data_IF_327012532182
#
_entry.id   IF_327012532182
#
_cell.length_a   1.000
_cell.length_b   1.000
_cell.length_c   1.000
_cell.angle_alpha   90.00
_cell.angle_beta   90.00
_cell.angle_gamma   90.00
#
_symmetry.space_group_name_H-M   'P 1'
#
loop_
_entity.id
_entity.type
_entity.pdbx_description
1 polymer ?
#
# COMPACT_ATOMS: atom_id res chain seq x y z
N UNK A 1 -4.82 14.71 13.44
CA UNK A 1 -4.08 14.04 14.63
C UNK A 1 -4.32 12.98 13.93
N UNK A 2 -3.85 11.98 13.30
CA UNK A 2 -4.64 10.69 12.74
C UNK A 2 -3.74 9.77 13.84
N UNK A 3 -4.60 9.69 15.02
CA UNK A 3 -4.11 8.37 15.82
C UNK A 3 -4.35 7.35 15.55
N UNK A 4 -4.15 6.71 15.40
CA UNK A 4 -3.96 4.76 14.84
C UNK A 4 -3.08 4.11 15.86
N UNK A 5 -4.29 3.78 16.53
CA UNK A 5 -4.25 3.40 18.05
C UNK A 5 -4.91 1.74 17.03
N UNK A 6 -3.38 0.94 17.01
CA UNK A 6 -3.50 -0.88 17.32
C UNK A 6 -2.16 -1.52 17.38
N UNK A 7 -1.43 -2.04 17.79
CA UNK A 7 -0.47 -3.00 18.15
C UNK A 7 1.01 -3.36 17.12
N UNK A 8 1.70 -3.16 17.53
CA UNK A 8 3.37 -3.15 16.70
C UNK A 8 2.89 -3.58 15.45
N UNK A 9 4.10 -3.65 14.34
CA UNK A 9 4.67 -3.77 13.15
C UNK A 9 3.94 -3.25 12.17
N UNK A 10 4.72 -1.91 11.91
CA UNK A 10 3.75 -1.28 9.96
C UNK A 10 4.62 -0.97 9.20
N UNK A 11 4.56 -1.48 8.39
CA UNK A 11 5.32 -1.15 7.09
C UNK A 11 3.79 -0.14 6.92
N UNK A 12 4.40 1.78 6.95
CA UNK A 12 3.62 2.96 6.51
C UNK A 12 3.88 3.25 5.35
N UNK A 13 3.09 2.96 4.55
CA UNK A 13 2.70 3.87 3.60
C UNK A 13 1.29 5.16 3.51
N UNK A 14 2.24 6.45 3.74
CA UNK A 14 1.15 7.22 3.63
C UNK A 14 1.02 8.47 2.99
N UNK A 15 0.66 8.59 1.50
CA UNK A 15 0.46 9.36 0.91
C UNK A 15 -0.36 10.72 0.92
N UNK A 16 0.39 12.15 0.74
CA UNK A 16 -0.59 13.12 1.30
C UNK A 16 -0.86 13.53 -0.57
N UNK A 17 -1.38 14.08 -0.51
CA UNK A 17 -1.84 15.02 -1.46
C UNK A 17 -1.68 16.38 -1.74
N UNK A 18 -1.53 17.86 -2.28
CA UNK A 18 -1.26 18.99 -2.28
C UNK A 18 -1.27 19.65 -3.48
N UNK A 19 -2.31 20.58 -3.62
CA UNK A 19 -3.49 21.71 -3.57
C UNK A 19 -4.35 21.95 -5.02
N UNK A 20 -5.14 22.76 -4.14
CA UNK A 20 -5.62 23.77 -4.85
C UNK A 20 -6.83 23.71 -6.33
N UNK A 21 -6.33 22.70 -6.90
CA UNK A 21 -6.86 22.38 -8.37
C UNK A 21 -7.34 21.29 -8.61
N UNK A 22 -7.38 19.99 -7.83
CA UNK A 22 -7.61 18.59 -8.03
C UNK A 22 -9.09 18.39 -6.95
N UNK A 23 -9.51 18.02 -6.82
CA UNK A 23 -10.79 16.65 -5.91
C UNK A 23 -10.33 15.43 -6.10
N UNK A 24 -9.97 14.93 -5.29
CA UNK A 24 -10.40 13.65 -4.96
C UNK A 24 -11.12 12.61 -4.28
N UNK A 25 -11.66 11.96 -5.11
CA UNK A 25 -13.02 10.98 -4.99
C UNK A 25 -11.93 9.76 -4.39
N UNK A 26 -12.21 9.47 -2.86
CA UNK A 26 -11.10 8.96 -2.24
C UNK A 26 -12.09 7.68 -1.38
N UNK A 27 -12.42 6.46 -2.49
CA UNK A 27 -13.14 5.30 -1.80
C UNK A 27 -13.34 3.92 -1.45
N UNK A 28 -12.65 3.92 -0.24
CA UNK A 28 -13.03 2.07 -0.01
C UNK A 28 -11.79 0.85 -0.51
N UNK A 29 -11.35 0.02 0.39
CA UNK A 29 -10.69 -0.97 0.52
C UNK A 29 -11.40 -2.35 0.69
N UNK A 30 -10.51 -3.13 -0.17
CA UNK A 30 -11.30 -4.80 0.06
C UNK A 30 -9.78 -4.81 1.12
N UNK A 31 -10.16 -5.72 2.40
CA UNK A 31 -8.97 -6.28 2.70
C UNK A 31 -9.65 -8.06 2.95
N UNK A 32 -8.61 -8.75 2.36
CA UNK A 32 -9.08 -9.90 2.17
C UNK A 32 -7.66 -10.67 3.34
N UNK A 33 -8.65 -11.90 4.04
CA UNK A 33 -7.17 -11.96 4.78
C UNK A 33 -6.91 -13.48 4.63
N UNK A 34 -6.06 -14.23 4.66
CA UNK A 34 -5.47 -15.01 5.18
C UNK A 34 -7.03 -16.46 5.41
N UNK A 35 -7.50 -17.93 5.33
CA UNK A 35 -7.86 -18.79 5.86
C UNK A 35 -7.89 -18.59 7.30
N UNK A 36 -7.05 -18.93 7.42
CA UNK A 36 -6.27 -19.13 8.62
C UNK A 36 -6.67 -17.60 9.85
N UNK A 37 -6.98 -16.88 9.29
CA UNK A 37 -7.14 -15.77 10.08
C UNK A 37 -8.30 -14.89 9.90
N UNK A 38 -9.12 -15.20 9.29
CA UNK A 38 -10.39 -15.48 8.48
C UNK A 38 -11.55 -14.73 10.33
N UNK A 39 -11.37 -15.61 11.02
CA UNK A 39 -11.70 -15.44 13.02
C UNK A 39 -11.13 -14.12 13.59
N UNK A 40 -10.00 -13.86 12.98
CA UNK A 40 -9.01 -12.67 13.83
C UNK A 40 -9.26 -11.17 12.82
N UNK A 41 -10.00 -11.21 12.01
CA UNK A 41 -9.59 -10.18 10.84
C UNK A 41 -8.39 -9.62 10.30
N UNK A 42 -7.68 -10.76 10.15
CA UNK A 42 -6.06 -10.36 9.79
C UNK A 42 -4.98 -9.72 10.52
N UNK A 43 -4.24 -9.34 10.48
CA UNK A 43 -2.72 -8.03 10.85
C UNK A 43 -3.35 -6.79 9.87
N UNK A 44 -3.21 -6.68 8.47
CA UNK A 44 -2.86 -5.71 7.68
C UNK A 44 -4.35 -4.49 8.40
N UNK A 45 -3.57 -3.46 8.00
CA UNK A 45 -4.71 -2.16 8.65
C UNK A 45 -4.59 -1.17 7.28
N UNK A 46 -5.46 -0.39 7.30
CA UNK A 46 -5.22 1.15 6.64
C UNK A 46 -6.09 1.73 6.89
N UNK A 47 -6.37 3.53 6.26
CA UNK A 47 -6.70 4.56 6.93
C UNK A 47 -6.73 5.30 5.30
N UNK A 48 -7.91 6.15 5.72
CA UNK A 48 -8.29 6.84 4.81
C UNK A 48 -8.90 8.14 5.07
N UNK A 49 -8.35 9.43 5.03
CA UNK A 49 -8.62 10.69 5.60
C UNK A 49 -8.53 11.51 4.38
N UNK A 50 -10.29 11.85 4.34
CA UNK A 50 -10.82 12.87 3.00
C UNK A 50 -10.52 14.00 3.09
N UNK A 51 -10.61 14.67 4.16
CA UNK A 51 -10.25 16.09 4.88
C UNK A 51 -9.03 16.18 4.52
N UNK A 52 -7.80 15.51 4.54
CA UNK A 52 -6.25 16.20 4.62
C UNK A 52 -5.69 15.21 3.78
N UNK A 53 -7.08 15.04 2.79
CA UNK A 53 -6.68 14.19 1.50
C UNK A 53 -5.18 12.88 1.41
N UNK A 54 -5.43 12.14 2.44
CA UNK A 54 -4.26 11.27 2.75
C UNK A 54 -5.14 9.34 2.77
N UNK A 55 -4.36 8.69 2.29
CA UNK A 55 -4.12 7.81 2.53
C UNK A 55 -2.83 6.99 3.24
N UNK A 56 -3.25 5.49 3.60
CA UNK A 56 -1.68 4.83 4.41
C UNK A 56 -2.59 3.24 4.45
N UNK A 57 -1.76 2.66 4.62
CA UNK A 57 -2.20 0.85 4.89
C UNK A 57 -0.98 0.78 5.20
N UNK A 58 -0.88 -0.73 6.40
CA UNK A 58 0.04 -1.26 7.04
C UNK A 58 -0.27 -2.53 7.21
N UNK A 59 0.98 -3.20 7.18
CA UNK A 59 0.90 -4.65 7.26
C UNK A 59 1.70 -5.16 8.84
N UNK A 60 0.93 -5.87 9.68
CA UNK A 60 1.09 -6.57 10.83
C UNK A 60 2.13 -7.74 10.30
N UNK A 61 3.03 -7.75 10.72
CA UNK A 61 4.73 -8.82 11.11
C UNK A 61 4.45 -9.46 12.22
N UNK A 62 4.44 -10.61 12.41
CA UNK A 62 4.83 -11.75 12.97
C UNK A 62 6.13 -12.18 13.27
N UNK A 63 7.12 -11.91 14.15
CA UNK A 63 8.31 -12.31 14.90
C UNK A 63 8.27 -13.73 14.56
N UNK A 64 8.42 -15.13 14.06
CA UNK A 64 8.78 -16.08 14.88
C UNK A 64 9.56 -16.27 15.97
N UNK A 65 9.29 -16.66 16.95
CA UNK A 65 9.77 -16.96 18.50
C UNK A 65 9.29 -16.21 19.33
N UNK A 66 8.56 -15.17 18.97
CA UNK A 66 7.47 -14.58 20.81
C UNK A 66 6.16 -15.26 20.36
N UNK A 67 5.81 -15.55 21.43
CA UNK A 67 4.41 -16.19 21.53
C UNK A 67 3.12 -14.97 22.28
N UNK A 68 3.41 -13.73 22.26
CA UNK A 68 3.41 -13.10 22.80
C UNK A 68 2.94 -11.72 21.54
N UNK A 69 1.93 -10.84 21.64
CA UNK A 69 1.91 -9.36 21.56
C UNK A 69 2.96 -8.40 22.22
N UNK A 70 4.27 -7.53 21.51
CA UNK A 70 4.81 -7.11 22.61
C UNK A 70 3.94 -5.62 22.80
N UNK A 71 3.92 -5.61 24.14
CA UNK A 71 3.38 -3.99 24.89
C UNK A 71 3.97 -3.09 24.54
N UNK A 72 3.12 -2.34 23.60
CA UNK A 72 3.62 -1.09 23.28
C UNK A 72 2.92 -0.24 22.22
N UNK A 73 3.00 1.25 21.86
CA UNK A 73 2.32 1.66 20.62
C UNK A 73 3.28 2.38 20.39
N UNK A 74 4.21 2.35 19.02
CA UNK A 74 4.79 3.24 18.24
C UNK A 74 3.43 3.83 17.11
N UNK A 75 4.05 5.57 17.30
CA UNK A 75 3.48 6.72 16.99
C UNK A 75 3.86 6.58 15.22
N UNK A 76 3.09 6.30 14.29
CA UNK A 76 3.28 6.14 13.04
C UNK A 76 3.66 7.68 12.52
N UNK A 77 2.95 8.53 13.50
CA UNK A 77 3.20 9.98 13.51
C UNK A 77 5.04 10.36 13.07
N UNK A 78 5.68 9.49 14.02
CA UNK A 78 6.95 9.75 14.02
C UNK A 78 7.47 9.34 12.31
N UNK A 79 7.42 8.84 11.01
CA UNK A 79 7.39 8.44 10.20
C UNK A 79 7.12 10.12 9.34
N UNK A 80 5.86 10.15 9.79
CA UNK A 80 5.25 11.82 9.32
C UNK A 80 5.77 12.41 9.14
N UNK A 81 6.64 12.68 10.52
CA UNK A 81 7.70 13.86 10.94
C UNK A 81 8.59 14.21 9.98
N UNK A 82 9.12 13.22 8.66
CA UNK A 82 10.47 13.29 7.82
C UNK A 82 9.24 13.81 6.88
N UNK A 83 8.40 13.50 6.30
CA UNK A 83 7.47 14.08 5.56
C UNK A 83 7.26 15.42 5.88
N UNK A 84 6.72 16.27 6.73
CA UNK A 84 6.78 17.32 7.05
C UNK A 84 7.88 17.97 7.09
N UNK A 85 8.97 17.67 6.83
CA UNK A 85 9.58 18.69 6.86
C UNK A 85 10.07 19.43 5.14
N UNK A 86 9.75 18.43 4.59
CA UNK A 86 10.06 18.42 3.06
C UNK A 86 9.37 19.46 2.34
N UNK A 87 9.48 20.78 1.77
CA UNK A 87 8.72 21.69 0.82
C UNK A 87 7.48 21.26 -0.12
N UNK A 88 6.32 21.48 -0.16
CA UNK A 88 5.19 21.42 -0.24
C UNK A 88 5.24 21.52 -1.17
N UNK A 89 6.07 20.79 -2.06
CA UNK A 89 5.83 21.21 -3.56
C UNK A 89 4.25 20.31 -4.51
N UNK A 90 3.65 20.77 -5.33
CA UNK A 90 2.91 19.91 -5.91
C UNK A 90 2.54 18.28 -6.67
N UNK A 91 2.17 17.92 -5.95
CA UNK A 91 2.12 16.49 -6.23
C UNK A 91 1.90 15.05 -5.02
N UNK A 92 1.98 14.23 -5.29
CA UNK A 92 1.44 13.51 -3.99
C UNK A 92 2.95 13.24 -3.33
N UNK A 93 2.96 13.76 -2.06
CA UNK A 93 4.16 13.12 -1.32
C UNK A 93 3.96 11.94 -0.39
N UNK A 94 4.85 10.73 -0.65
CA UNK A 94 4.20 9.41 -0.13
C UNK A 94 5.70 9.68 0.56
N UNK A 95 5.53 8.82 2.10
CA UNK A 95 6.80 7.99 2.40
C UNK A 95 6.26 6.54 2.82
N UNK A 96 7.11 5.66 2.41
CA UNK A 96 7.10 4.22 2.46
C UNK A 96 8.08 3.27 3.31
N UNK A 97 8.27 2.72 4.23
CA UNK A 97 9.10 2.07 5.20
C UNK A 97 8.57 0.45 5.41
N UNK A 98 9.04 -0.28 4.52
CA UNK A 98 9.00 -2.04 4.28
C UNK A 98 8.57 -2.33 2.73
N UNK A 99 7.92 -2.95 2.48
CA UNK A 99 7.59 -3.97 1.43
C UNK A 99 6.37 -3.68 0.73
N UNK A 100 5.22 -3.47 1.67
CA UNK A 100 4.34 -2.58 1.25
C UNK A 100 4.86 -1.32 0.24
N UNK A 101 3.49 -1.11 -0.94
CA UNK A 101 4.02 0.18 -1.63
C UNK A 101 3.07 0.60 -2.35
N UNK A 102 2.93 1.46 -3.53
CA UNK A 102 1.84 1.79 -4.20
C UNK A 102 2.55 1.81 -5.51
N UNK A 103 2.07 1.57 -6.49
CA UNK A 103 2.14 2.36 -7.82
C UNK A 103 0.80 3.49 -8.73
N UNK A 104 1.56 4.35 -9.64
CA UNK A 104 0.33 5.07 -10.08
C UNK A 104 0.30 4.61 -11.68
N UNK A 105 -0.67 4.46 -12.18
CA UNK A 105 -1.25 4.38 -13.32
C UNK A 105 -1.31 5.81 -14.13
N UNK A 106 -1.40 6.31 -15.13
CA UNK A 106 -1.37 6.94 -15.97
C UNK A 106 -1.76 6.44 -17.04
N UNK A 107 -2.62 6.84 -17.93
CA UNK A 107 -2.38 6.61 -20.06
C UNK A 107 -2.80 5.37 -20.03
N UNK A 108 -2.74 3.86 -19.07
CA UNK A 108 -3.02 2.81 -19.30
C UNK A 108 -1.14 2.65 -18.98
N UNK A 109 -0.26 3.10 -18.55
CA UNK A 109 1.26 2.70 -18.33
C UNK A 109 1.30 2.79 -16.63
N UNK A 110 2.19 1.89 -15.63
CA UNK A 110 2.61 2.63 -14.41
C UNK A 110 3.88 4.11 -14.35
N UNK A 111 3.47 4.61 -14.28
CA UNK A 111 4.09 6.13 -14.24
C UNK A 111 5.11 5.62 -13.09
N UNK A 112 4.86 5.35 -11.96
CA UNK A 112 5.90 5.00 -10.75
C UNK A 112 5.28 3.46 -10.04
N UNK A 113 6.39 3.35 -9.38
CA UNK A 113 5.91 2.03 -8.58
C UNK A 113 7.15 2.26 -7.33
N UNK A 114 6.55 2.94 -6.19
CA UNK A 114 7.40 2.61 -4.94
C UNK A 114 8.42 1.37 -5.01
N UNK A 115 9.99 1.69 -4.84
CA UNK A 115 10.83 -0.02 -4.15
C UNK A 115 10.34 -0.33 -2.96
N UNK A 116 10.73 -1.59 -2.87
CA UNK A 116 10.54 -2.57 -1.58
C UNK A 116 11.75 -2.35 -0.58
N UNK A 117 11.30 -2.34 0.25
CA UNK A 117 12.76 -2.21 1.54
C UNK A 117 12.74 -3.59 2.21
N UNK A 118 14.04 -3.96 2.03
CA UNK A 118 14.22 -5.24 2.83
C UNK A 118 15.95 -5.05 3.08
N UNK A 119 15.59 -5.71 4.52
CA UNK A 119 17.47 -6.00 4.58
C UNK A 119 17.70 -7.15 4.35
N UNK A 120 16.62 -8.47 4.14
CA UNK A 120 17.65 -9.45 3.21
C UNK A 120 15.90 -9.98 2.72
N UNK A 121 15.94 -11.33 1.76
CA UNK A 121 14.88 -11.26 1.19
C UNK A 121 13.88 -12.19 1.97
N UNK A 122 12.46 -11.43 1.91
CA UNK A 122 11.47 -11.39 3.06
C UNK A 122 11.63 -11.35 4.61
N UNK A 123 12.73 -10.10 4.83
CA UNK A 123 13.24 -9.76 5.71
C UNK A 123 13.09 -8.15 5.75
N UNK A 124 11.93 -7.66 6.23
CA UNK A 124 11.24 -6.21 6.01
C UNK A 124 12.04 -5.20 6.90
N UNK A 125 12.19 -4.16 6.19
CA UNK A 125 11.99 -3.03 7.65
C UNK A 125 11.16 -2.79 8.26
N UNK A 126 11.06 -2.87 9.51
CA UNK A 126 9.65 -2.08 10.38
C UNK A 126 9.88 -1.56 11.40
N UNK A 127 9.05 -0.98 12.33
CA UNK A 127 8.86 -0.46 12.90
C UNK A 127 8.33 -1.02 14.40
N UNK A 128 9.37 -1.39 15.19
CA UNK A 128 9.21 -1.78 16.37
C UNK A 128 9.11 -0.97 17.96
N UNK A 129 8.10 -1.45 18.60
CA UNK A 129 8.36 -0.78 19.74
C UNK A 129 9.35 -0.45 20.57
N UNK A 130 10.39 -1.76 20.65
CA UNK A 130 11.43 -1.56 21.19
C UNK A 130 12.86 -1.75 20.55
N UNK A 131 13.94 -2.13 20.95
CA UNK A 131 15.53 -1.82 20.28
C UNK A 131 15.83 -2.10 18.91
N UNK A 132 14.48 -3.34 18.75
CA UNK A 132 15.15 -4.62 17.68
C UNK A 132 14.21 -4.14 16.34
N UNK A 133 13.76 -3.02 16.14
CA UNK A 133 13.19 -2.10 14.97
C UNK A 133 13.39 -1.25 14.11
N UNK A 134 13.19 -0.91 13.02
CA UNK A 134 13.56 0.39 12.68
C UNK A 134 13.65 1.68 12.81
N UNK A 135 14.58 2.25 13.07
CA UNK A 135 13.95 3.74 12.84
C UNK A 135 13.22 4.43 11.73
N UNK A 136 11.95 5.04 12.62
CA UNK A 136 10.90 6.37 12.06
C UNK A 136 11.67 6.75 10.31
N UNK A 137 13.12 7.42 10.77
CA UNK A 137 13.93 8.12 9.61
C UNK A 137 14.31 7.29 8.63
N UNK A 138 13.94 5.80 8.95
CA UNK A 138 14.33 5.17 7.74
C UNK A 138 13.52 5.13 6.17
N UNK A 139 12.35 5.39 6.87
CA UNK A 139 11.18 5.30 5.90
C UNK A 139 12.19 6.17 4.68
N UNK A 140 11.39 5.60 3.21
CA UNK A 140 11.73 6.61 2.22
C UNK A 140 10.61 7.83 1.37
N UNK A 141 10.69 8.92 1.74
CA UNK A 141 10.43 9.79 1.40
C UNK A 141 9.94 9.96 -0.28
N UNK A 142 9.55 10.03 -0.78
CA UNK A 142 8.76 10.56 -2.46
C UNK A 142 7.77 11.73 -2.76
N UNK A 143 8.43 12.66 -3.62
CA UNK A 143 7.67 13.74 -3.95
C UNK A 143 7.51 13.35 -5.54
N UNK A 144 5.83 13.00 -5.99
CA UNK A 144 6.08 12.40 -7.53
C UNK A 144 4.86 13.52 -7.90
N UNK A 145 5.03 14.22 -9.12
CA UNK A 145 4.15 14.99 -9.64
C UNK A 145 2.79 14.09 -10.43
N UNK A 146 1.83 14.57 -10.08
CA UNK A 146 0.33 13.70 -10.56
C UNK A 146 -0.34 14.74 -11.79
N UNK A 147 -1.13 14.28 -12.29
CA UNK A 147 -2.28 14.44 -13.56
C UNK A 147 -3.68 14.12 -13.30
N UNK A 148 -4.03 15.08 -13.57
CA UNK A 148 -5.73 14.62 -13.68
C UNK A 148 -6.29 13.29 -14.37
N UNK A 149 -6.66 12.24 -13.76
CA UNK A 149 -6.73 10.94 -14.62
C UNK A 149 -5.98 9.73 -13.76
N UNK A 150 -4.91 10.41 -13.11
CA UNK A 150 -3.91 9.26 -12.41
C UNK A 150 -4.88 8.62 -11.86
N UNK A 151 -4.66 7.27 -11.76
CA UNK A 151 -4.39 6.26 -10.62
C UNK A 151 -3.77 5.58 -9.75
N UNK A 152 -3.82 5.85 -7.82
CA UNK A 152 -2.91 5.44 -7.67
C UNK A 152 -3.71 4.16 -6.61
N UNK A 153 -2.41 3.49 -6.80
CA UNK A 153 -3.25 1.60 -6.17
C UNK A 153 -2.14 1.89 -5.10
N UNK A 154 -2.32 1.60 -3.77
CA UNK A 154 -1.14 1.48 -2.64
C UNK A 154 -1.92 0.12 -2.05
N UNK A 155 -1.11 -0.56 -2.00
CA UNK A 155 -1.32 -1.92 -0.88
C UNK A 155 0.13 -2.69 0.11
N UNK A 156 -0.45 -3.66 0.59
CA UNK A 156 0.34 -4.32 1.39
C UNK A 156 0.96 -5.36 0.47
N UNK A 157 2.22 -5.82 1.34
CA UNK A 157 3.05 -6.97 -0.01
C UNK A 157 1.96 -7.88 0.04
N UNK A 158 1.22 -8.60 0.27
CA UNK A 158 -0.03 -9.86 0.15
C UNK A 158 -0.67 -9.15 -1.57
N UNK A 159 -0.69 -7.57 -1.79
CA UNK A 159 -1.36 -7.60 -2.93
C UNK A 159 0.31 -7.60 -3.78
N UNK A 160 1.47 -6.65 -3.57
CA UNK A 160 2.70 -7.20 -4.52
C UNK A 160 3.34 -8.40 -4.86
N UNK A 161 3.20 -9.23 -4.00
CA UNK A 161 3.75 -10.74 -4.34
C UNK A 161 2.96 -11.13 -5.06
N UNK A 162 1.81 -11.30 -5.42
CA UNK A 162 0.95 -12.05 -5.83
C UNK A 162 0.47 -11.56 -7.28
N UNK A 163 0.92 -9.76 -7.30
CA UNK A 163 0.54 -9.40 -8.52
C UNK A 163 1.41 -8.43 -9.70
N UNK A 164 1.90 -8.63 -10.35
CA UNK A 164 3.05 -8.08 -11.64
C UNK A 164 2.02 -6.80 -11.58
N UNK A 165 3.16 -5.66 -12.07
CA UNK A 165 2.61 -4.13 -12.32
C UNK A 165 1.47 -4.22 -13.22
N UNK A 166 2.02 -4.98 -14.61
CA UNK A 166 1.24 -4.98 -16.02
C UNK A 166 -0.28 -5.46 -15.50
N UNK A 167 -0.36 -6.65 -14.45
CA UNK A 167 -1.66 -6.75 -14.42
C UNK A 167 -2.56 -6.24 -13.11
N UNK A 168 -1.66 -6.00 -12.29
CA UNK A 168 -1.94 -4.41 -11.87
C UNK A 168 -2.57 -3.26 -12.60
N UNK A 169 -1.92 -3.12 -13.64
CA UNK A 169 -2.22 -1.53 -15.07
C UNK A 169 -3.50 -2.33 -15.52
N UNK A 170 -3.83 -3.39 -15.93
CA UNK A 170 -4.20 -4.08 -16.58
C UNK A 170 -6.01 -4.03 -15.93
N UNK A 171 -5.70 -4.18 -14.93
CA UNK A 171 -7.40 -4.08 -13.65
C UNK A 171 -7.44 -2.52 -14.02
N UNK A 172 -6.53 -1.94 -13.86
CA UNK A 172 -7.20 -0.56 -13.91
C UNK A 172 -7.44 0.31 -14.99
N UNK A 173 -6.96 0.13 -15.89
CA UNK A 173 -7.26 0.36 -17.61
C UNK A 173 -8.48 -0.24 -17.89
N UNK A 174 -9.17 -1.43 -17.22
CA UNK A 174 -10.01 -2.12 -17.67
C UNK A 174 -11.36 -1.53 -16.70
N UNK A 175 -11.35 -1.01 -15.47
CA UNK A 175 -12.31 -0.76 -14.83
C UNK A 175 -12.28 1.17 -15.19
N UNK A 176 -11.03 1.59 -15.25
CA UNK A 176 -11.25 3.10 -16.34
C UNK A 176 -12.13 3.12 -17.15
N UNK A 177 -12.10 2.60 -17.99
CA UNK A 177 -12.59 2.52 -19.53
C UNK A 177 -13.97 1.50 -19.16
N UNK A 178 -14.63 1.13 -18.23
CA UNK A 178 -16.13 0.46 -17.96
C UNK A 178 -16.20 1.62 -17.07
N UNK A 179 -15.86 2.47 -16.86
CA UNK A 179 -16.31 3.61 -15.51
C UNK A 179 -16.98 3.51 -14.39
N UNK A 180 -15.96 1.99 -13.73
CA UNK A 180 -16.01 1.57 -12.63
C UNK A 180 -15.60 2.54 -11.58
N UNK A 181 -16.19 2.85 -10.24
CA UNK A 181 -15.21 4.03 -9.13
C UNK A 181 -14.16 3.28 -8.83
N UNK A 182 -13.08 3.79 -7.65
CA UNK A 182 -12.53 3.20 -7.25
C UNK A 182 -12.77 1.82 -6.28
N UNK A 183 -13.78 2.16 -5.63
CA UNK A 183 -14.22 0.92 -4.60
C UNK A 183 -14.17 -0.57 -5.60
N UNK A 184 -15.01 -0.54 -6.88
CA UNK A 184 -14.95 -2.11 -7.34
C UNK A 184 -13.25 -2.30 -8.29
N UNK A 185 -12.68 -1.37 -8.47
CA UNK A 185 -11.43 -1.37 -8.68
C UNK A 185 -10.50 -1.92 -7.92
N UNK A 186 -10.50 -1.88 -6.72
CA UNK A 186 -9.95 -2.31 -5.47
C UNK A 186 -10.40 -3.64 -5.20
N UNK A 187 -11.62 -4.19 -5.21
CA UNK A 187 -12.32 -5.09 -5.06
C UNK A 187 -11.79 -6.05 -5.78
N UNK A 188 -11.78 -5.78 -7.32
CA UNK A 188 -11.14 -6.37 -8.67
C UNK A 188 -9.41 -6.68 -8.44
N UNK A 189 -8.85 -5.57 -7.76
CA UNK A 189 -7.49 -6.21 -7.66
C UNK A 189 -6.92 -7.33 -7.09
N UNK A 190 -7.51 -6.92 -6.00
CA UNK A 190 -8.26 -7.65 -4.28
C UNK A 190 -7.94 -9.47 -4.75
N UNK A 191 -9.13 -9.46 -5.30
CA UNK A 191 -10.03 -10.65 -5.82
C UNK A 191 -8.66 -11.72 -6.96
N UNK A 192 -8.39 -10.79 -7.64
CA UNK A 192 -7.20 -11.26 -8.86
C UNK A 192 -5.99 -11.58 -7.81
N UNK A 193 -5.62 -10.67 -7.17
CA UNK A 193 -4.15 -10.55 -6.07
C UNK A 193 -4.49 -12.30 -5.26
N UNK A 194 -6.05 -12.31 -4.58
CA UNK A 194 -6.14 -13.52 -3.88
C UNK A 194 -6.33 -14.92 -4.80
N UNK A 195 -6.86 -15.11 -6.00
CA UNK A 195 -6.62 -15.28 -7.02
C UNK A 195 -5.05 -16.67 -7.47
N UNK A 196 -4.28 -15.42 -7.36
CA UNK A 196 -2.88 -15.76 -7.74
C UNK A 196 -2.11 -16.10 -6.58
N UNK A 197 -2.54 -15.79 -5.18
CA UNK A 197 -1.80 -15.85 -3.85
C UNK A 197 -2.22 -17.65 -4.06
N UNK A 198 -3.54 -17.97 -4.21
CA UNK A 198 -4.17 -19.43 -3.75
C UNK A 198 -3.28 -20.52 -5.10
N UNK A 199 -3.08 -20.00 -6.20
CA UNK A 199 -2.47 -20.59 -7.40
C UNK A 199 -1.14 -21.54 -7.12
N UNK A 200 -1.06 -22.34 -6.49
CA UNK A 200 0.05 -23.15 -6.45
C UNK A 200 1.23 -23.44 -7.64
N UNK A 201 1.14 -23.39 -8.73
CA UNK A 201 1.79 -23.70 -9.86
C UNK A 201 2.05 -22.55 -10.62
N UNK A 202 1.41 -21.32 -10.35
CA UNK A 202 2.12 -19.86 -10.91
C UNK A 202 3.02 -19.13 -10.45
N UNK A 203 3.94 -18.48 -11.18
CA UNK A 203 4.57 -17.65 -11.32
C UNK A 203 4.29 -16.29 -10.97
N UNK A 204 4.40 -15.88 -9.48
CA UNK A 204 4.16 -14.57 -9.14
C UNK A 204 6.06 -13.71 -8.65
N UNK A 205 5.63 -12.72 -8.54
CA UNK A 205 6.58 -11.82 -7.94
C UNK A 205 7.23 -12.22 -6.56
N UNK A 206 6.59 -12.56 -6.17
CA UNK A 206 7.24 -13.84 -4.78
C UNK A 206 8.19 -14.59 -4.82
N UNK A 207 6.85 -15.79 -6.19
CA UNK A 207 8.07 -16.65 -6.21
C UNK A 207 9.38 -16.19 -7.26
N UNK A 208 9.43 -15.76 -7.98
CA UNK A 208 10.49 -15.19 -8.85
C UNK A 208 11.76 -15.06 -7.95
N UNK A 209 11.00 -13.57 -7.05
CA UNK A 209 12.12 -13.03 -5.87
C UNK A 209 12.80 -13.75 -4.94
N UNK A 210 12.16 -14.97 -4.71
CA UNK A 210 12.21 -16.40 -4.02
C UNK A 210 13.25 -17.13 -4.73
N UNK A 211 13.40 -17.34 -6.07
CA UNK A 211 14.13 -18.11 -6.93
C UNK A 211 15.59 -17.38 -6.96
N UNK A 212 15.18 -15.88 -7.22
CA UNK A 212 16.60 -15.23 -7.74
C UNK A 212 17.38 -14.82 -6.08
N UNK A 213 17.07 -15.19 -5.04
CA UNK A 213 17.46 -15.31 -3.74
C UNK A 213 18.12 -16.78 -3.50
N UNK A 214 17.86 -17.73 -4.17
CA UNK A 214 18.37 -19.13 -4.31
C UNK A 214 17.26 -19.96 -3.20
N UNK A 215 16.00 -19.32 -3.52
CA UNK A 215 15.33 -20.48 -2.59
C UNK A 215 14.46 -21.33 -3.43
N UNK A 216 13.92 -22.41 -3.34
CA UNK A 216 12.79 -23.20 -4.14
C UNK A 216 11.23 -22.86 -3.36
N UNK A 217 11.16 -21.82 -4.26
CA UNK A 217 9.88 -21.73 -3.98
C UNK A 217 8.78 -21.47 -5.62
N UNK A 218 7.60 -22.12 -5.72
CA UNK A 218 6.69 -21.97 -6.61
C UNK A 218 5.35 -21.40 -6.07
N UNK A 219 4.63 -20.48 -7.20
CA UNK A 219 3.01 -20.46 -6.61
C UNK A 219 2.81 -19.10 -5.98
N UNK A 220 1.78 -18.44 -5.78
CA UNK A 220 1.64 -17.23 -4.86
C UNK A 220 1.64 -17.63 -3.72
N UNK A 221 1.92 -16.36 -2.78
CA UNK A 221 2.25 -16.32 -1.43
C UNK A 221 1.02 -15.78 -0.61
N UNK A 222 0.51 -16.92 -0.09
CA UNK A 222 -0.78 -16.77 0.52
C UNK A 222 -0.66 -16.00 1.97
N UNK A 223 -1.13 -14.80 1.97
CA UNK A 223 -0.83 -13.45 2.61
C UNK A 223 -2.36 -12.72 3.09
N UNK A 224 -2.44 -11.86 3.79
CA UNK A 224 -3.36 -10.63 4.07
C UNK A 224 -3.35 -10.09 2.91
N UNK A 225 -4.10 -9.42 2.39
CA UNK A 225 -4.36 -8.85 0.99
C UNK A 225 -5.52 -7.46 1.11
N UNK A 226 -4.51 -6.13 1.54
CA UNK A 226 -5.00 -4.94 1.29
C UNK A 226 -4.44 -3.92 0.67
N UNK A 227 -5.66 -3.67 -0.15
CA UNK A 227 -5.77 -2.60 -1.71
C UNK A 227 -6.53 -1.37 -1.14
N UNK A 228 -5.56 -0.34 -1.01
CA UNK A 228 -6.28 1.35 -1.41
C UNK A 228 -6.26 1.82 -2.71
N UNK A 229 -7.36 2.18 -3.15
CA UNK A 229 -7.48 3.29 -4.76
C UNK A 229 -8.04 4.27 -4.37
N UNK A 230 -7.29 5.32 -5.14
CA UNK A 230 -7.70 7.04 -5.25
C UNK A 230 -7.50 7.57 -6.48
N UNK A 231 -8.02 8.68 -7.03
CA UNK A 231 -8.58 8.40 -8.23
C UNK A 231 -7.81 10.35 -8.23
N UNK A 232 -6.93 10.96 -9.43
CA UNK A 232 -6.98 12.31 -9.12
C UNK A 232 -7.62 12.65 -10.27
N UNK A 233 -8.52 13.57 -9.56
CA UNK A 233 -9.76 14.57 -10.36
C UNK A 233 -9.22 15.96 -9.88
N UNK A 234 -9.54 16.78 -11.33
CA UNK A 234 -9.82 17.86 -12.00
C UNK A 234 -10.92 18.22 -10.96
N UNK A 235 -10.29 19.49 -9.86
CA UNK A 235 -11.56 20.48 -9.79
C UNK A 235 -12.65 21.13 -10.23
N UNK A 236 -13.73 20.43 -9.98
CA UNK A 236 -14.85 21.23 -10.49
C UNK A 236 -15.27 22.31 -10.09
N UNK A 237 -14.53 23.72 -10.52
CA UNK A 237 -15.07 24.72 -9.99
C UNK A 237 -16.54 25.03 -10.20
N UNK A 238 -17.55 24.59 -9.61
CA UNK A 238 -19.12 25.22 -9.53
C UNK A 238 -18.85 26.38 -9.29
N UNK A 239 -18.66 27.29 -10.25
CA UNK A 239 -19.21 28.68 -9.91
C UNK A 239 -20.69 28.80 -10.75
N UNK A 240 -21.63 28.19 -9.76
CA UNK A 240 -23.15 28.25 -9.78
C UNK A 240 -23.63 29.58 -9.55
N UNK A 241 -23.18 30.50 -11.17
CA UNK A 241 -24.11 31.98 -11.24
C UNK A 241 -25.86 31.62 -10.95
#
# INVERSE_FOLDING_TARGET
MISMFWGLYQVVLVVFVNENLLTYHLKIVLFATTPDKEETGGEDAHFICVDEQAIGVADGVWRLGRSYEPKGSIDPGQVLEKLTREPRQKGIHAINLGDSGFVIVRDGCTVFKSPVQQHDFNFTFQLESGTDGDLPSSGQVFTIPVAAGDVIVAGTDGLFDNLYNNEVTAVVVHAVRAGFGPQVMSQKIAALARQRAQDKNRQTPFSTAAQDAGFRYYGGKLDDITVVVSHITSSSNSNTT
#
